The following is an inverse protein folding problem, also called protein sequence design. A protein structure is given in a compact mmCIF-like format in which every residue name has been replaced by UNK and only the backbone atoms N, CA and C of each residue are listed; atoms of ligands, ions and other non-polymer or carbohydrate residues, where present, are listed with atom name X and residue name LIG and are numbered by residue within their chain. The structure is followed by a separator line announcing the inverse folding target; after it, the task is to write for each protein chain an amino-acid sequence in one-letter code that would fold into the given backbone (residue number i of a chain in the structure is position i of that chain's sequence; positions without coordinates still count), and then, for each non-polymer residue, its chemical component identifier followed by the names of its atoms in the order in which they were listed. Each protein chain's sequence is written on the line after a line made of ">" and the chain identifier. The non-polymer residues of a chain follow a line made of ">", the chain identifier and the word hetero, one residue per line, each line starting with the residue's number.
data_IF_904462573185
#
_entry.id   IF_904462573185
#
_cell.length_a   1.000
_cell.length_b   1.000
_cell.length_c   1.000
_cell.angle_alpha   90.00
_cell.angle_beta   90.00
_cell.angle_gamma   90.00
#
_symmetry.space_group_name_H-M   'P 1'
#
loop_
_entity.id
_entity.type
_entity.pdbx_description
1 polymer ?
#
# COMPACT_ATOMS: atom_id res chain seq x y z
N UNK A 1 47.99 48.57 -23.37
CA UNK A 1 47.93 47.06 -23.30
C UNK A 1 47.27 47.21 -25.00
N UNK A 2 47.68 46.02 -25.55
CA UNK A 2 47.19 46.06 -26.96
C UNK A 2 46.01 45.53 -26.73
N UNK A 3 45.15 46.09 -27.97
CA UNK A 3 43.67 45.82 -28.23
C UNK A 3 43.05 44.50 -28.12
N UNK A 4 44.24 43.50 -28.98
CA UNK A 4 43.42 42.23 -28.43
C UNK A 4 43.86 41.48 -27.50
N UNK A 5 44.99 42.06 -26.44
CA UNK A 5 45.24 41.49 -25.09
C UNK A 5 43.95 42.03 -23.98
N UNK A 6 43.46 43.14 -24.29
CA UNK A 6 42.26 43.68 -23.77
C UNK A 6 41.35 42.96 -23.59
N UNK A 7 40.52 42.57 -25.20
CA UNK A 7 39.70 42.26 -25.65
C UNK A 7 39.47 40.51 -24.80
N UNK A 8 40.89 39.82 -25.01
CA UNK A 8 41.35 38.52 -24.25
C UNK A 8 40.85 38.44 -22.72
N UNK A 9 41.49 39.86 -22.06
CA UNK A 9 41.12 39.94 -20.65
C UNK A 9 39.80 40.19 -20.28
N UNK A 10 39.08 40.82 -21.15
CA UNK A 10 37.42 40.93 -20.58
C UNK A 10 36.73 39.68 -20.62
N UNK A 11 37.19 39.19 -21.70
CA UNK A 11 36.76 37.69 -22.26
C UNK A 11 36.65 36.58 -21.26
N UNK A 12 38.15 36.30 -20.58
CA UNK A 12 38.74 35.43 -19.42
C UNK A 12 37.65 36.16 -18.34
N UNK A 13 36.91 37.81 -17.98
CA UNK A 13 36.42 38.10 -17.03
C UNK A 13 35.18 37.98 -16.90
N UNK A 14 34.42 37.85 -18.30
CA UNK A 14 33.02 37.08 -18.30
C UNK A 14 33.30 35.79 -18.15
N UNK A 15 33.68 34.98 -18.95
CA UNK A 15 33.82 33.78 -17.83
C UNK A 15 34.34 33.16 -16.52
N UNK A 16 35.18 34.15 -15.91
CA UNK A 16 35.28 34.11 -14.20
C UNK A 16 33.66 34.49 -13.65
N UNK A 17 32.87 35.86 -14.33
CA UNK A 17 31.57 35.66 -13.69
C UNK A 17 30.30 34.62 -13.93
N UNK A 18 30.63 34.75 -15.39
CA UNK A 18 29.80 33.20 -15.73
C UNK A 18 30.21 31.75 -14.32
N UNK A 19 30.99 31.66 -14.36
CA UNK A 19 31.49 30.82 -13.34
C UNK A 19 31.00 31.19 -11.78
N UNK A 20 30.97 32.35 -11.50
CA UNK A 20 30.99 32.57 -10.23
C UNK A 20 29.20 32.83 -9.86
N UNK A 21 28.61 33.48 -10.92
CA UNK A 21 26.54 33.00 -11.36
C UNK A 21 26.44 31.87 -11.07
N UNK A 22 27.22 30.76 -12.06
CA UNK A 22 27.13 29.51 -11.66
C UNK A 22 26.96 28.77 -10.67
N UNK A 23 28.02 29.26 -9.73
CA UNK A 23 27.80 28.61 -7.94
C UNK A 23 26.92 29.51 -7.54
N UNK A 24 26.74 30.92 -7.62
CA UNK A 24 25.28 31.41 -6.97
C UNK A 24 24.33 30.86 -7.31
N UNK A 25 23.69 30.47 -8.28
CA UNK A 25 22.94 29.58 -9.06
C UNK A 25 22.91 27.74 -8.62
N UNK A 26 23.79 27.53 -7.89
CA UNK A 26 24.58 25.86 -7.55
C UNK A 26 24.15 25.87 -6.07
N UNK A 27 24.55 26.98 -5.28
CA UNK A 27 24.39 27.58 -4.00
C UNK A 27 22.58 27.72 -3.88
N UNK A 28 21.99 28.27 -4.20
CA UNK A 28 20.66 27.91 -4.31
C UNK A 28 20.35 26.24 -4.35
N UNK A 29 20.79 26.00 -5.28
CA UNK A 29 20.36 24.61 -5.50
C UNK A 29 21.05 22.99 -4.87
N UNK A 30 21.84 23.80 -4.30
CA UNK A 30 22.60 22.08 -3.29
C UNK A 30 23.64 22.86 -2.37
N UNK A 31 23.15 22.91 -1.24
CA UNK A 31 23.64 22.35 0.03
C UNK A 31 23.27 21.19 0.95
N UNK A 32 24.29 20.01 0.81
CA UNK A 32 24.06 18.97 1.37
C UNK A 32 23.48 17.43 0.75
N UNK A 33 24.15 16.75 -0.20
CA UNK A 33 23.59 14.99 -0.62
C UNK A 33 23.66 14.80 -1.64
N UNK A 34 24.53 15.73 -2.98
CA UNK A 34 24.15 14.83 -4.11
C UNK A 34 25.91 14.31 -4.17
N UNK A 35 26.43 13.27 -4.19
CA UNK A 35 27.62 12.75 -4.43
C UNK A 35 27.60 12.56 -5.27
N UNK A 36 27.34 13.66 -6.30
CA UNK A 36 27.17 13.46 -7.86
C UNK A 36 28.20 14.45 -8.11
N UNK A 37 29.64 14.78 -8.16
CA UNK A 37 30.61 15.63 -8.69
C UNK A 37 30.67 15.64 -10.45
N UNK A 38 30.52 14.87 -10.95
CA UNK A 38 30.74 14.51 -12.65
C UNK A 38 29.62 15.53 -13.69
N UNK A 39 28.25 15.80 -13.07
CA UNK A 39 27.92 16.99 -13.98
C UNK A 39 28.29 18.34 -14.08
N UNK A 40 28.75 19.17 -12.66
CA UNK A 40 28.82 20.09 -12.87
C UNK A 40 30.22 20.16 -12.95
N UNK A 41 31.13 19.52 -13.15
CA UNK A 41 32.33 19.22 -13.77
C UNK A 41 31.66 20.02 -15.69
N UNK A 42 31.31 19.56 -16.22
CA UNK A 42 31.16 19.28 -17.61
C UNK A 42 30.51 21.10 -17.61
N UNK A 43 29.65 21.88 -16.68
CA UNK A 43 29.01 22.69 -16.80
C UNK A 43 29.96 24.03 -17.18
N UNK A 44 31.08 23.70 -16.02
CA UNK A 44 32.06 24.32 -15.61
C UNK A 44 32.90 24.47 -17.07
N UNK A 45 33.20 23.36 -17.69
CA UNK A 45 34.14 22.90 -18.86
C UNK A 45 33.21 23.21 -20.22
N UNK A 46 31.93 23.57 -20.12
CA UNK A 46 31.42 24.56 -21.22
C UNK A 46 31.45 26.16 -21.04
N UNK A 47 31.56 26.77 -20.02
CA UNK A 47 31.81 28.40 -19.60
C UNK A 47 32.99 28.45 -20.36
N UNK A 48 34.39 27.57 -19.99
CA UNK A 48 35.26 27.57 -20.45
C UNK A 48 35.39 27.76 -22.04
N UNK A 49 34.96 26.50 -22.48
CA UNK A 49 35.18 26.35 -24.36
C UNK A 49 34.24 27.79 -24.31
N UNK A 50 33.11 28.60 -24.01
CA UNK A 50 32.88 29.74 -24.43
C UNK A 50 33.56 30.94 -24.30
N UNK A 51 34.36 30.83 -23.91
CA UNK A 51 35.78 31.91 -23.62
C UNK A 51 35.71 32.31 -25.24
N UNK A 52 36.82 31.43 -25.85
CA UNK A 52 37.16 31.69 -26.87
C UNK A 52 36.28 32.52 -27.93
N UNK A 53 35.11 31.45 -27.83
CA UNK A 53 33.81 31.93 -28.39
C UNK A 53 33.59 33.30 -28.26
N UNK A 54 33.82 33.85 -27.35
CA UNK A 54 33.37 35.03 -26.31
C UNK A 54 34.54 36.25 -26.89
N UNK A 55 35.56 36.17 -26.98
CA UNK A 55 36.51 36.59 -27.87
C UNK A 55 36.19 37.00 -28.69
N UNK A 56 35.94 35.88 -30.19
CA UNK A 56 35.64 36.44 -31.37
C UNK A 56 34.55 36.75 -31.86
N UNK A 57 33.76 36.89 -30.65
CA UNK A 57 32.17 38.01 -31.08
C UNK A 57 32.61 39.17 -30.44
N UNK A 58 33.54 39.50 -29.38
CA UNK A 58 33.89 40.85 -29.16
C UNK A 58 34.95 41.27 -30.28
N UNK A 59 35.96 40.67 -30.68
CA UNK A 59 36.64 41.28 -31.53
C UNK A 59 36.25 41.77 -32.95
N UNK A 60 34.80 40.52 -33.41
CA UNK A 60 33.74 41.08 -34.68
C UNK A 60 33.13 42.63 -34.30
N UNK A 61 32.25 42.61 -33.04
CA UNK A 61 32.03 44.00 -32.55
C UNK A 61 32.83 44.90 -32.21
N UNK A 62 34.21 45.24 -32.30
CA UNK A 62 35.10 45.97 -32.26
C UNK A 62 35.23 46.46 -33.57
N UNK A 63 35.46 45.52 -34.29
CA UNK A 63 35.42 45.62 -35.85
C UNK A 63 34.87 46.52 -36.61
N UNK A 64 33.41 46.19 -36.17
CA UNK A 64 32.36 46.68 -36.82
C UNK A 64 32.18 48.31 -35.79
N UNK A 65 32.21 48.46 -34.85
CA UNK A 65 32.23 49.67 -34.46
C UNK A 65 33.51 50.41 -33.42
N UNK A 66 34.33 50.34 -34.69
CA UNK A 66 35.75 51.12 -34.52
C UNK A 66 36.47 50.87 -33.16
N UNK A 67 36.23 49.83 -32.77
CA UNK A 67 36.97 49.38 -31.38
C UNK A 67 36.39 50.45 -30.21
N UNK A 68 35.07 50.75 -30.51
CA UNK A 68 34.26 51.87 -29.24
C UNK A 68 34.37 51.05 -27.81
N UNK A 69 34.67 51.62 -26.93
CA UNK A 69 34.92 50.99 -25.76
C UNK A 69 33.42 51.06 -25.27
N UNK A 70 32.75 51.73 -25.67
CA UNK A 70 30.90 51.63 -25.29
C UNK A 70 30.27 50.14 -26.10
N UNK A 71 30.72 49.90 -27.18
CA UNK A 71 30.38 48.74 -27.70
C UNK A 71 30.48 47.48 -27.03
N UNK A 72 32.12 47.12 -26.91
CA UNK A 72 32.26 46.09 -26.33
C UNK A 72 31.67 45.79 -24.97
N UNK A 73 31.50 46.90 -23.81
CA UNK A 73 30.85 47.53 -22.79
C UNK A 73 29.62 46.43 -22.57
N UNK A 74 28.90 46.89 -23.52
CA UNK A 74 27.25 46.77 -24.03
C UNK A 74 27.19 45.07 -24.29
N UNK A 75 28.17 45.08 -24.86
CA UNK A 75 28.59 43.06 -26.23
C UNK A 75 28.56 42.18 -24.77
N UNK A 76 29.68 42.90 -23.75
CA UNK A 76 30.00 42.16 -22.43
C UNK A 76 29.16 41.85 -21.62
N UNK A 77 28.10 42.81 -21.44
CA UNK A 77 27.21 43.07 -20.65
C UNK A 77 25.88 41.63 -21.19
N UNK A 78 25.81 41.61 -22.43
CA UNK A 78 24.97 41.02 -23.47
C UNK A 78 25.19 39.93 -23.46
N UNK A 79 26.93 39.53 -23.19
CA UNK A 79 27.63 38.23 -23.15
C UNK A 79 27.11 37.38 -21.78
N UNK A 80 26.95 38.06 -20.53
CA UNK A 80 26.52 37.85 -19.51
C UNK A 80 25.48 37.36 -19.23
N UNK A 81 24.50 37.89 -19.78
CA UNK A 81 23.17 38.23 -19.44
C UNK A 81 22.24 36.87 -20.07
N UNK A 82 23.05 36.41 -21.41
CA UNK A 82 22.97 35.46 -22.53
C UNK A 82 23.19 34.05 -21.44
N UNK A 83 24.46 33.93 -20.88
CA UNK A 83 24.93 33.05 -20.53
C UNK A 83 24.13 32.90 -18.66
N UNK A 84 23.78 33.63 -18.56
CA UNK A 84 23.02 33.69 -17.06
C UNK A 84 21.61 33.10 -17.38
N UNK A 85 20.98 33.67 -18.18
CA UNK A 85 19.80 33.43 -18.97
C UNK A 85 19.72 31.76 -19.34
N UNK A 86 20.70 31.17 -20.02
CA UNK A 86 21.19 30.04 -20.57
C UNK A 86 20.99 28.86 -19.21
N UNK A 87 22.14 29.22 -18.13
CA UNK A 87 22.59 28.36 -17.32
C UNK A 87 21.02 28.87 -16.48
N UNK A 88 20.51 29.58 -15.98
CA UNK A 88 18.87 29.53 -15.88
C UNK A 88 18.00 28.24 -15.96
N UNK A 89 17.73 28.50 -17.73
CA UNK A 89 16.87 27.44 -18.45
C UNK A 89 17.27 25.94 -18.15
N UNK A 90 18.42 25.90 -17.82
CA UNK A 90 19.20 24.49 -17.67
C UNK A 90 19.17 23.72 -16.76
N UNK A 91 19.36 24.58 -15.50
CA UNK A 91 19.40 24.00 -14.50
C UNK A 91 18.02 24.15 -13.87
N UNK A 92 16.78 24.29 -14.32
CA UNK A 92 15.73 25.04 -14.18
C UNK A 92 14.91 22.86 -13.75
N UNK A 93 15.77 21.83 -14.48
CA UNK A 93 15.06 20.60 -13.98
C UNK A 93 15.31 20.29 -13.06
N UNK A 94 16.85 20.32 -12.81
CA UNK A 94 17.35 20.29 -11.54
C UNK A 94 17.17 21.12 -9.86
N UNK A 95 16.29 22.00 -10.18
CA UNK A 95 16.09 22.95 -9.39
C UNK A 95 14.71 22.12 -8.61
N UNK A 96 13.67 21.81 -9.80
CA UNK A 96 12.66 20.81 -9.09
C UNK A 96 12.99 19.85 -8.90
N UNK A 97 13.75 19.39 -9.38
CA UNK A 97 14.22 17.82 -8.89
C UNK A 97 15.09 18.00 -7.47
N UNK A 98 15.33 18.81 -6.97
CA UNK A 98 15.94 19.23 -5.84
C UNK A 98 14.95 19.75 -5.15
N UNK A 99 13.58 20.48 -4.78
CA UNK A 99 12.98 20.80 -4.18
C UNK A 99 11.88 19.71 -4.42
N UNK A 100 11.41 18.53 -5.00
CA UNK A 100 10.70 17.69 -4.77
C UNK A 100 11.40 16.56 -4.03
N UNK A 101 12.91 16.47 -3.80
CA UNK A 101 14.00 15.94 -3.35
C UNK A 101 13.27 16.36 -1.48
N UNK A 102 13.62 17.25 -1.18
CA UNK A 102 13.45 18.10 -0.10
C UNK A 102 11.91 18.31 0.10
N UNK A 103 11.02 17.85 -0.29
CA UNK A 103 9.12 18.24 0.09
C UNK A 103 9.31 16.53 0.53
N UNK A 104 9.85 15.50 -0.13
CA UNK A 104 9.69 13.83 -0.23
C UNK A 104 10.74 13.83 1.34
N UNK A 105 11.60 14.43 1.75
CA UNK A 105 12.35 14.29 2.64
C UNK A 105 11.87 14.68 4.43
N UNK A 106 11.12 15.89 4.23
CA UNK A 106 10.33 15.72 4.62
C UNK A 106 8.72 15.64 4.82
N UNK A 107 8.54 14.71 3.81
CA UNK A 107 7.63 14.57 4.02
C UNK A 107 7.48 12.43 4.99
N UNK A 108 6.33 12.78 5.44
CA UNK A 108 6.19 11.12 6.30
C UNK A 108 6.24 10.20 5.78
N UNK A 109 7.51 8.94 6.32
CA UNK A 109 7.71 7.72 5.47
C UNK A 109 7.57 6.63 6.57
N UNK A 110 7.41 5.66 6.19
CA UNK A 110 6.52 4.62 7.05
C UNK A 110 7.25 3.02 6.01
N UNK A 111 7.83 1.81 6.87
CA UNK A 111 8.12 1.14 6.37
C UNK A 111 6.91 -0.02 6.46
N UNK A 112 7.01 -0.25 5.38
CA UNK A 112 5.17 -0.92 4.79
C UNK A 112 5.73 -1.70 3.30
N UNK A 113 5.23 -2.87 3.01
CA UNK A 113 4.79 -3.45 1.69
C UNK A 113 3.72 -3.02 1.56
N UNK A 114 3.59 -3.25 -0.32
CA UNK A 114 2.22 -3.19 -1.00
C UNK A 114 1.75 -4.71 -1.58
N UNK A 115 0.67 -4.52 -1.32
CA UNK A 115 -0.31 -5.78 -1.94
C UNK A 115 -1.27 -5.84 -2.44
N UNK A 116 -1.72 -7.24 -3.23
CA UNK A 116 -3.26 -7.61 -3.62
C UNK A 116 -3.49 -8.60 -2.94
N UNK A 117 -4.90 -8.53 -2.51
CA UNK A 117 -5.54 -9.79 -1.91
C UNK A 117 -6.93 -9.65 -2.99
N UNK A 118 -7.25 -11.38 -3.48
CA UNK A 118 -8.87 -11.61 -4.34
C UNK A 118 -9.47 -12.58 -3.30
N UNK A 119 -11.08 -12.92 -3.56
CA UNK A 119 -11.39 -14.08 -3.27
C UNK A 119 -11.04 -14.96 -3.84
N UNK A 120 -11.09 -16.10 -2.84
CA UNK A 120 -10.52 -17.27 -2.56
C UNK A 120 -11.85 -17.90 -4.01
N UNK A 121 -10.93 -18.90 -5.42
CA UNK A 121 -11.73 -19.19 -6.55
C UNK A 121 -11.85 -17.98 -7.55
N UNK A 122 -11.21 -16.56 -7.73
CA UNK A 122 -11.77 -15.81 -8.08
C UNK A 122 -10.83 -14.83 -8.90
N UNK A 123 -9.31 -15.67 -9.23
CA UNK A 123 -7.96 -14.95 -9.68
C UNK A 123 -8.27 -14.24 -10.75
N UNK A 124 -7.23 -13.23 -10.83
CA UNK A 124 -6.74 -12.08 -11.62
C UNK A 124 -5.58 -11.85 -12.44
N UNK A 125 -5.25 -11.56 -13.05
CA UNK A 125 -4.05 -10.90 -13.26
C UNK A 125 -4.20 -9.28 -13.61
N UNK A 126 -3.71 -8.83 -12.66
CA UNK A 126 -2.74 -7.32 -13.13
C UNK A 126 -2.15 -6.65 -14.23
N UNK A 127 -2.73 -5.81 -15.13
CA UNK A 127 -2.47 -5.12 -16.04
C UNK A 127 -1.02 -3.92 -15.62
N UNK A 128 -0.29 -3.81 -16.87
CA UNK A 128 0.75 -2.77 -16.78
C UNK A 128 0.27 -1.36 -16.32
N UNK A 129 0.82 -0.43 -15.63
CA UNK A 129 0.18 0.15 -15.17
C UNK A 129 0.07 0.16 -13.59
N UNK A 130 -0.59 -0.73 -13.11
CA UNK A 130 -0.98 -0.85 -11.28
C UNK A 130 -0.52 -0.74 -10.85
N UNK A 131 -0.83 0.47 -9.77
CA UNK A 131 0.41 0.96 -8.68
C UNK A 131 -0.30 1.50 -7.33
N UNK A 132 0.70 1.71 -6.23
CA UNK A 132 -0.18 2.74 -5.61
C UNK A 132 0.86 3.83 -6.05
N UNK A 133 0.31 4.85 -5.96
CA UNK A 133 1.05 6.11 -6.45
C UNK A 133 1.52 7.25 -5.61
N UNK A 134 2.51 7.79 -5.52
CA UNK A 134 3.29 8.82 -4.60
C UNK A 134 2.89 10.42 -5.31
N UNK A 135 1.83 11.55 -4.02
CA UNK A 135 2.06 12.49 -4.90
C UNK A 135 3.49 12.81 -4.88
N UNK A 136 4.40 12.60 -4.02
CA UNK A 136 5.36 13.42 -3.84
C UNK A 136 6.45 12.30 -4.33
N UNK A 137 7.50 12.28 -5.47
CA UNK A 137 8.90 11.20 -5.47
C UNK A 137 9.73 12.11 -5.45
N UNK A 138 10.66 11.27 -4.68
CA UNK A 138 12.24 11.23 -4.60
C UNK A 138 13.08 10.84 -6.06
N UNK A 139 14.03 10.81 -5.91
CA UNK A 139 15.25 10.36 -7.73
C UNK A 139 15.18 9.19 -7.10
N UNK A 140 14.50 8.69 -5.98
CA UNK A 140 15.03 7.66 -5.73
C UNK A 140 13.56 7.03 -4.75
N UNK A 141 13.04 6.44 -5.49
CA UNK A 141 11.54 6.21 -4.10
C UNK A 141 11.64 4.51 -4.24
N UNK A 142 11.81 3.98 -2.96
CA UNK A 142 11.00 2.74 -2.61
C UNK A 142 10.28 2.18 -3.53
N UNK A 143 10.48 1.68 -4.91
CA UNK A 143 9.49 1.00 -5.62
C UNK A 143 8.58 -0.51 -4.97
N UNK A 144 7.99 -0.28 -4.55
CA UNK A 144 6.69 -1.66 -4.27
C UNK A 144 5.89 -1.19 -5.82
N UNK A 145 6.55 -2.75 -6.35
CA UNK A 145 6.52 -2.67 -7.43
C UNK A 145 5.31 -4.48 -7.98
N UNK A 146 3.90 -4.12 -8.09
CA UNK A 146 3.19 -4.85 -8.02
C UNK A 146 3.22 -5.93 -9.11
N UNK A 147 3.65 -6.89 -9.37
CA UNK A 147 3.76 -8.07 -10.15
C UNK A 147 2.48 -8.27 -11.32
N UNK A 148 2.61 -7.58 -12.23
CA UNK A 148 1.58 -8.02 -13.70
C UNK A 148 1.66 -8.85 -13.97
N UNK A 149 2.77 -10.00 -13.88
CA UNK A 149 2.69 -11.82 -14.98
C UNK A 149 2.42 -12.56 -13.70
N UNK A 150 1.59 -12.40 -13.33
CA UNK A 150 1.47 -13.12 -12.13
C UNK A 150 0.05 -13.35 -12.18
N UNK A 151 -0.93 -14.20 -11.87
CA UNK A 151 -1.92 -14.57 -11.22
C UNK A 151 -2.18 -14.40 -9.27
N UNK A 152 -3.23 -13.54 -9.36
CA UNK A 152 -3.14 -13.77 -7.66
C UNK A 152 -4.40 -13.97 -7.49
N UNK A 153 -4.36 -15.05 -6.17
CA UNK A 153 -5.61 -16.18 -6.32
C UNK A 153 -5.60 -16.68 -5.18
N UNK A 154 -5.12 -15.73 -3.85
CA UNK A 154 -4.95 -15.75 -2.97
C UNK A 154 -5.80 -14.94 -1.91
N UNK A 155 -6.27 -15.78 -0.88
CA UNK A 155 -7.15 -15.79 -0.12
C UNK A 155 -7.41 -13.78 0.71
N UNK A 156 -9.08 -13.45 0.47
CA UNK A 156 -9.86 -12.18 0.90
C UNK A 156 -9.27 -11.48 2.03
N UNK A 157 -8.79 -10.62 2.54
CA UNK A 157 -8.36 -9.79 3.60
C UNK A 157 -6.92 -10.07 4.08
N UNK A 158 -5.96 -11.04 3.11
CA UNK A 158 -4.90 -11.68 3.38
C UNK A 158 -4.15 -10.63 2.22
N UNK A 159 -3.05 -9.96 2.52
CA UNK A 159 -2.11 -9.56 1.30
C UNK A 159 -1.14 -10.50 1.00
N UNK A 160 -1.23 -10.60 -0.48
CA UNK A 160 -0.10 -11.38 -0.96
C UNK A 160 0.96 -10.18 -1.40
N UNK A 161 1.43 -9.29 -0.81
CA UNK A 161 2.73 -8.58 -0.50
C UNK A 161 3.66 -9.14 -2.11
N UNK A 162 4.36 -8.37 -2.00
CA UNK A 162 5.77 -8.31 -3.07
C UNK A 162 6.50 -7.50 -2.16
N UNK A 163 7.71 -8.51 -1.56
CA UNK A 163 8.51 -8.01 -1.11
C UNK A 163 9.50 -6.95 -1.53
N UNK A 164 9.27 -5.95 -0.84
CA UNK A 164 10.07 -4.43 0.06
C UNK A 164 11.59 -5.36 -0.56
N UNK A 165 12.48 -4.96 -1.13
CA UNK A 165 14.07 -5.10 -0.77
C UNK A 165 14.24 -4.29 0.50
N UNK A 166 14.91 -4.81 1.34
CA UNK A 166 15.60 -4.31 2.67
C UNK A 166 16.31 -2.99 2.10
N UNK A 167 16.90 -2.65 1.54
CA UNK A 167 17.54 -1.99 0.07
C UNK A 167 16.88 -0.58 -0.10
N UNK A 168 15.63 -0.72 0.09
CA UNK A 168 14.68 0.59 -0.34
C UNK A 168 14.02 1.33 0.50
N UNK A 169 14.51 0.98 1.42
CA UNK A 169 14.07 1.67 2.89
C UNK A 169 12.46 2.18 3.17
N UNK A 170 12.60 3.05 4.20
CA UNK A 170 11.06 3.83 4.06
C UNK A 170 10.54 4.54 2.78
N UNK A 171 9.29 4.55 2.81
CA UNK A 171 8.39 5.30 1.68
C UNK A 171 7.23 5.85 2.01
N UNK A 172 6.84 6.58 1.48
CA UNK A 172 5.84 8.14 1.84
C UNK A 172 4.66 7.30 1.42
N UNK A 173 3.68 7.61 2.15
CA UNK A 173 1.94 7.27 1.95
C UNK A 173 1.63 7.43 0.47
N UNK A 174 0.98 6.37 -0.29
CA UNK A 174 0.51 6.87 -1.57
C UNK A 174 -0.93 7.87 -1.77
N UNK A 175 -1.01 8.55 -2.39
CA UNK A 175 -2.04 9.51 -2.70
C UNK A 175 -2.70 9.13 -3.11
N UNK A 176 -2.77 7.97 -4.32
CA UNK A 176 -4.28 7.22 -5.12
C UNK A 176 -3.17 6.12 -5.53
N UNK A 177 -4.60 5.42 -5.65
CA UNK A 177 -4.77 3.77 -6.13
C UNK A 177 -5.33 3.72 -7.68
N UNK A 178 -4.19 3.17 -8.02
CA UNK A 178 -4.08 3.28 -9.90
C UNK A 178 -4.23 1.45 -10.01
N UNK A 179 -5.40 0.96 -10.76
CA UNK A 179 -5.42 -0.68 -10.78
C UNK A 179 -6.43 -1.23 -11.82
N UNK A 180 -5.51 -1.94 -12.48
CA UNK A 180 -5.71 -2.43 -14.02
C UNK A 180 -5.76 -3.72 -13.71
N UNK A 181 -7.06 -4.65 -14.19
CA UNK A 181 -6.91 -6.20 -13.99
C UNK A 181 -7.79 -7.04 -15.26
N UNK A 182 -7.50 -8.00 -15.37
CA UNK A 182 -8.20 -9.07 -15.84
C UNK A 182 -8.77 -10.11 -15.13
N UNK A 183 -10.50 -10.57 -15.35
CA UNK A 183 -10.93 -11.55 -13.86
C UNK A 183 -10.71 -12.42 -14.64
N UNK A 184 -10.04 -13.90 -14.64
CA UNK A 184 -10.04 -14.79 -15.48
C UNK A 184 -11.64 -15.56 -15.49
N UNK A 185 -12.84 -15.59 -14.45
CA UNK A 185 -13.83 -16.12 -14.14
C UNK A 185 -14.42 -15.22 -14.71
N UNK A 186 -14.42 -14.08 -14.70
CA UNK A 186 -15.84 -12.94 -15.51
C UNK A 186 -15.51 -12.94 -16.88
N UNK A 187 -13.88 -13.12 -17.49
CA UNK A 187 -13.56 -12.78 -18.67
C UNK A 187 -13.53 -11.34 -19.02
N UNK A 188 -13.20 -10.52 -18.00
CA UNK A 188 -13.46 -9.31 -18.24
C UNK A 188 -12.01 -8.28 -17.80
N UNK A 189 -12.43 -7.03 -18.36
CA UNK A 189 -10.79 -6.12 -17.85
C UNK A 189 -11.70 -4.65 -16.93
N UNK A 190 -11.00 -4.55 -16.10
CA UNK A 190 -11.38 -3.19 -14.96
C UNK A 190 -10.09 -2.26 -15.24
N UNK A 191 -10.69 -0.94 -14.65
CA UNK A 191 -9.89 -0.08 -14.38
C UNK A 191 -10.25 0.35 -13.15
N UNK A 192 -9.73 0.74 -12.42
CA UNK A 192 -9.88 1.71 -10.90
C UNK A 192 -9.11 3.01 -11.21
N UNK A 193 -9.15 4.13 -10.89
CA UNK A 193 -8.31 5.05 -10.60
C UNK A 193 -8.59 5.99 -9.48
N UNK A 194 -8.81 5.96 -8.51
CA UNK A 194 -8.87 6.58 -7.38
C UNK A 194 -8.05 7.74 -6.56
N UNK A 195 -8.00 8.56 -6.01
CA UNK A 195 -7.30 9.31 -4.50
C UNK A 195 -7.67 8.24 -3.74
N UNK A 196 -7.11 8.17 -2.15
CA UNK A 196 -6.75 7.28 -1.44
C UNK A 196 -6.46 8.51 -0.51
N UNK A 197 -7.16 8.66 1.32
CA UNK A 197 -7.29 9.31 1.79
C UNK A 197 -5.59 9.18 2.89
N UNK A 198 -4.46 9.76 2.15
CA UNK A 198 -2.84 9.93 3.22
C UNK A 198 -3.41 9.95 4.58
N UNK A 199 -3.77 10.90 5.24
CA UNK A 199 -3.92 11.18 6.37
C UNK A 199 -4.39 10.34 7.57
N UNK A 200 -5.59 10.06 6.81
CA UNK A 200 -6.07 8.87 7.59
C UNK A 200 -5.15 7.40 7.26
N UNK A 201 -4.24 7.06 6.32
CA UNK A 201 -3.39 5.83 6.15
C UNK A 201 -2.07 6.21 7.36
N UNK A 202 -2.15 7.80 7.20
CA UNK A 202 -0.94 7.74 7.99
C UNK A 202 -1.11 7.76 9.55
N UNK A 203 -2.65 8.06 9.92
CA UNK A 203 -2.78 8.41 11.79
C UNK A 203 -2.86 6.91 12.11
N UNK A 204 -3.24 5.88 11.10
CA UNK A 204 -2.54 4.32 11.09
C UNK A 204 -1.84 3.78 12.04
N UNK A 205 -0.43 4.31 11.00
CA UNK A 205 0.82 4.25 10.85
C UNK A 205 1.29 5.07 12.14
N UNK A 206 0.86 6.16 12.38
CA UNK A 206 1.73 6.70 13.67
C UNK A 206 0.39 6.25 15.03
N UNK A 207 -0.25 5.58 14.55
CA UNK A 207 -1.11 5.27 16.23
C UNK A 207 -0.38 3.78 16.35
N UNK A 208 -0.30 2.72 15.15
CA UNK A 208 -0.25 1.57 15.73
C UNK A 208 -1.07 0.88 16.54
N UNK A 209 -1.28 -0.60 16.91
CA UNK A 209 -2.06 -1.29 17.65
C UNK A 209 -0.96 -2.13 18.81
N UNK A 210 -2.02 -2.50 19.82
CA UNK A 210 -1.85 -3.11 20.83
C UNK A 210 -1.13 -4.67 20.76
N UNK A 211 0.15 -5.08 20.89
CA UNK A 211 0.97 -6.56 20.06
C UNK A 211 1.43 -7.31 21.28
N UNK A 212 0.74 -8.58 21.88
CA UNK A 212 1.07 -9.43 22.45
C UNK A 212 2.32 -10.27 22.18
N UNK A 213 3.68 -10.10 22.37
CA UNK A 213 5.15 -10.41 21.57
C UNK A 213 5.25 -12.20 22.67
N UNK A 214 4.83 -11.71 23.57
CA UNK A 214 5.48 -12.81 24.76
C UNK A 214 4.94 -13.88 25.07
N UNK A 215 3.34 -13.71 24.18
CA UNK A 215 2.29 -14.56 24.43
C UNK A 215 1.69 -14.63 26.20
N UNK A 216 1.69 -13.65 26.25
CA UNK A 216 1.03 -13.43 27.92
C UNK A 216 -0.32 -12.92 28.14
N UNK A 217 -0.74 -12.88 26.96
CA UNK A 217 -2.48 -12.75 27.19
C UNK A 217 -2.82 -11.19 27.61
N UNK A 218 -2.10 -10.69 27.61
CA UNK A 218 -1.70 -9.00 29.06
C UNK A 218 -1.75 -7.82 28.04
N UNK A 219 -2.37 -7.15 27.90
CA UNK A 219 -2.46 -5.52 27.74
C UNK A 219 -1.58 -4.57 28.46
N UNK A 220 -0.97 -5.24 29.56
CA UNK A 220 0.19 -4.48 30.61
C UNK A 220 1.69 -4.90 30.00
N UNK A 221 1.79 -6.11 28.83
CA UNK A 221 3.51 -6.30 29.12
C UNK A 221 3.44 -5.99 27.36
N UNK A 222 1.88 -5.67 26.28
CA UNK A 222 1.79 -6.06 25.24
C UNK A 222 3.33 -4.46 24.71
N UNK A 223 3.73 -5.05 23.81
CA UNK A 223 4.23 -3.37 22.78
C UNK A 223 3.46 -2.56 21.50
N UNK A 224 3.69 -1.69 21.29
CA UNK A 224 2.82 -0.87 20.40
C UNK A 224 2.80 -1.47 18.62
N UNK A 225 2.20 -2.31 18.57
CA UNK A 225 2.83 -3.39 17.03
C UNK A 225 2.58 -2.08 15.71
N UNK A 226 3.19 -2.14 14.58
CA UNK A 226 3.30 -1.30 13.54
C UNK A 226 2.67 -1.91 12.53
N UNK A 227 2.03 -0.95 11.51
CA UNK A 227 1.41 -1.82 10.47
C UNK A 227 2.32 -1.55 9.39
N UNK A 228 2.36 -3.14 8.78
CA UNK A 228 3.47 -2.80 7.67
C UNK A 228 2.94 -3.21 6.61
N UNK A 229 1.65 -3.48 6.34
CA UNK A 229 1.05 -3.82 4.45
C UNK A 229 0.02 -2.88 4.68
N UNK A 230 -0.04 -2.53 3.06
CA UNK A 230 -1.17 -1.45 2.17
C UNK A 230 -1.82 -1.68 1.14
N UNK A 231 -2.52 -2.59 1.19
CA UNK A 231 -3.06 -3.52 -0.06
C UNK A 231 -4.46 -3.38 -0.51
N UNK A 232 -4.83 -3.68 -1.50
CA UNK A 232 -6.16 -3.56 -2.49
C UNK A 232 -6.51 -5.32 -2.52
N UNK A 233 -7.89 -5.84 -1.99
CA UNK A 233 -8.56 -6.28 -2.41
C UNK A 233 -9.34 -6.29 -3.21
N UNK A 234 -9.07 -7.09 -4.55
CA UNK A 234 -10.28 -7.06 -5.88
C UNK A 234 -10.90 -8.70 -5.98
N UNK A 235 -12.46 -8.07 -5.81
CA UNK A 235 -13.69 -8.51 -6.23
C UNK A 235 -13.98 -9.09 -7.27
N UNK A 236 -14.90 -9.97 -7.77
CA UNK A 236 -16.10 -9.80 -8.25
C UNK A 236 -16.68 -8.59 -9.02
N UNK A 237 -16.80 -8.07 -10.13
CA UNK A 237 -17.55 -7.19 -10.57
C UNK A 237 -16.93 -5.83 -10.08
N UNK A 238 -15.91 -5.91 -10.18
CA UNK A 238 -15.39 -4.44 -10.04
C UNK A 238 -15.10 -3.88 -8.71
N UNK A 239 -15.40 -4.57 -7.70
CA UNK A 239 -15.61 -4.18 -6.60
C UNK A 239 -13.88 -4.22 -5.53
N UNK A 240 -13.64 -3.15 -5.10
CA UNK A 240 -11.56 -3.21 -4.79
C UNK A 240 -12.26 -2.40 -3.11
N UNK A 241 -11.82 -2.90 -2.12
CA UNK A 241 -11.61 -2.81 -0.89
C UNK A 241 -9.66 -2.71 -0.88
N UNK A 242 -9.17 -1.29 0.43
CA UNK A 242 -8.05 -1.08 0.39
C UNK A 242 -7.82 -0.80 2.02
N UNK A 243 -7.54 -1.86 2.62
CA UNK A 243 -6.74 -2.19 3.96
C UNK A 243 -5.15 -1.36 4.28
N UNK A 244 -4.91 -1.67 5.28
CA UNK A 244 -4.02 -1.50 6.37
C UNK A 244 -3.70 -2.87 7.01
N UNK A 245 -2.75 -3.14 7.09
CA UNK A 245 -2.37 -4.61 8.01
C UNK A 245 -1.21 -4.54 8.84
N UNK A 246 -0.89 -5.05 10.05
CA UNK A 246 0.25 -5.78 10.70
C UNK A 246 -0.28 -7.23 11.40
N UNK A 247 0.64 -7.21 12.22
CA UNK A 247 0.58 -8.86 12.88
C UNK A 247 -0.58 -9.14 13.12
N UNK A 248 -1.40 -9.81 13.40
CA UNK A 248 -2.86 -10.03 13.63
C UNK A 248 -3.57 -8.46 13.80
N UNK A 249 -3.19 -7.83 12.78
CA UNK A 249 -4.47 -6.62 12.76
C UNK A 249 -4.43 -6.49 11.66
N UNK A 250 -5.68 -5.98 11.23
CA UNK A 250 -6.44 -5.57 8.96
C UNK A 250 -7.23 -5.06 9.69
N UNK A 251 -7.38 -3.24 9.14
CA UNK A 251 -8.54 -2.36 9.15
C UNK A 251 -9.16 -2.14 8.00
N UNK A 252 -10.17 -2.18 7.54
CA UNK A 252 -10.70 -1.34 6.50
C UNK A 252 -10.56 0.13 6.46
N UNK A 253 -9.90 0.37 5.12
CA UNK A 253 -10.02 1.96 4.99
C UNK A 253 -10.76 2.51 3.79
N UNK A 254 -10.80 2.26 2.77
CA UNK A 254 -11.88 2.08 2.31
C UNK A 254 -12.30 1.31 0.84
N UNK A 255 -13.67 1.68 0.52
CA UNK A 255 -14.41 1.03 -0.76
C UNK A 255 -14.53 1.84 -2.02
N UNK A 256 -13.72 0.86 -3.17
CA UNK A 256 -13.99 1.67 -4.08
C UNK A 256 -15.20 0.82 -5.13
N UNK A 257 -15.71 0.95 -6.82
CA UNK A 257 -15.79 0.69 -7.42
C UNK A 257 -15.36 0.70 -9.08
N UNK A 258 -14.67 0.09 -9.27
CA UNK A 258 -13.97 0.07 -10.90
C UNK A 258 -15.00 -0.14 -11.96
N UNK A 259 -14.46 0.51 -12.87
CA UNK A 259 -15.23 0.57 -14.57
C UNK A 259 -14.95 -0.81 -14.89
N UNK A 260 -15.94 -1.57 -15.47
CA UNK A 260 -15.37 -2.58 -16.85
C UNK A 260 -14.61 -1.53 -18.17
N UNK A 261 -13.80 -2.16 -18.76
CA UNK A 261 -12.66 -1.71 -20.11
C UNK A 261 -13.09 -2.61 -20.70
N UNK A 262 -12.91 -2.34 -22.22
CA UNK A 262 -12.78 -3.41 -23.63
C UNK A 262 -11.56 -3.46 -23.80
N UNK A 263 -11.47 -3.91 -24.32
CA UNK A 263 -10.37 -4.78 -24.62
C UNK A 263 -8.84 -4.28 -25.25
N UNK A 264 -10.27 -3.16 -26.65
CA UNK A 264 -9.04 -2.19 -26.98
C UNK A 264 -8.24 -1.35 -25.98
N UNK A 265 -8.48 -0.64 -25.23
CA UNK A 265 -7.87 -0.09 -24.01
C UNK A 265 -6.41 -0.68 -23.72
N UNK A 266 -6.22 -2.09 -24.01
CA UNK A 266 -5.40 -2.46 -23.19
C UNK A 266 -4.28 -3.10 -23.93
N UNK A 267 -3.16 -2.80 -23.61
CA UNK A 267 -1.73 -2.86 -24.38
C UNK A 267 -1.52 -4.37 -24.82
N UNK A 268 -1.29 -4.58 -26.06
CA UNK A 268 -1.06 -6.19 -26.68
C UNK A 268 -0.38 -7.13 -25.21
N UNK A 269 0.53 -6.73 -24.74
CA UNK A 269 1.32 -7.46 -23.56
C UNK A 269 0.27 -7.80 -22.48
N UNK A 270 -0.75 -7.21 -22.54
CA UNK A 270 -1.76 -7.26 -21.00
C UNK A 270 -2.68 -8.04 -21.44
N UNK A 271 -3.05 -8.41 -22.81
CA UNK A 271 -4.33 -9.80 -23.70
C UNK A 271 -3.95 -10.59 -23.04
N UNK A 272 -4.79 -11.45 -22.51
CA UNK A 272 -4.72 -12.64 -21.88
C UNK A 272 -5.78 -13.04 -23.04
N UNK A 273 -5.10 -14.11 -23.72
CA UNK A 273 -5.50 -15.01 -24.52
C UNK A 273 -6.20 -16.27 -24.17
N UNK A 274 -7.16 -16.72 -24.70
CA UNK A 274 -8.15 -17.97 -24.39
C UNK A 274 -7.21 -19.26 -24.07
N UNK A 275 -6.21 -19.57 -24.79
CA UNK A 275 -5.89 -20.47 -23.63
C UNK A 275 -4.97 -20.10 -22.32
N UNK A 276 -4.38 -19.60 -22.33
CA UNK A 276 -3.85 -19.07 -20.97
C UNK A 276 -5.72 -18.84 -19.86
N UNK A 277 -6.19 -18.12 -20.11
CA UNK A 277 -7.22 -18.36 -19.37
C UNK A 277 -7.54 -20.20 -19.08
N UNK A 278 -7.92 -20.70 -20.17
CA UNK A 278 -8.39 -21.95 -20.01
C UNK A 278 -7.44 -22.75 -19.21
N UNK A 279 -6.05 -22.28 -19.26
CA UNK A 279 -4.66 -22.92 -18.16
C UNK A 279 -5.12 -22.79 -16.30
N UNK A 280 -5.55 -20.94 -16.58
CA UNK A 280 -5.85 -20.81 -15.21
C UNK A 280 -6.91 -21.36 -14.51
N UNK A 281 -7.78 -21.50 -15.53
CA UNK A 281 -9.34 -22.09 -14.81
C UNK A 281 -9.17 -23.28 -14.80
N UNK A 282 -8.37 -24.64 -15.02
CA UNK A 282 -7.89 -25.60 -15.07
C UNK A 282 -7.50 -26.14 -14.53
N UNK A 283 -6.37 -25.26 -13.56
CA UNK A 283 -5.22 -25.07 -13.00
C UNK A 283 -5.33 -25.75 -11.68
N UNK A 284 -5.98 -26.75 -11.17
CA UNK A 284 -6.84 -27.17 -10.61
C UNK A 284 -5.71 -28.88 -9.43
N UNK A 285 -4.57 -28.08 -9.11
CA UNK A 285 -3.68 -29.08 -8.89
C UNK A 285 -4.64 -29.93 -7.10
N UNK A 286 -5.12 -30.73 -7.25
CA UNK A 286 -5.36 -31.03 -5.21
C UNK A 286 -4.38 -31.87 -4.86
N UNK A 287 -2.97 -30.92 -4.76
CA UNK A 287 -1.50 -31.22 -4.49
C UNK A 287 -1.42 -30.33 -3.61
N UNK A 288 -1.55 -31.34 -1.98
CA UNK A 288 -1.79 -30.15 -0.79
C UNK A 288 -0.30 -29.57 -0.33
N UNK A 289 0.77 -30.20 -1.57
CA UNK A 289 2.33 -29.46 -0.91
C UNK A 289 2.59 -28.19 -2.01
N UNK A 290 1.84 -27.46 -2.61
CA UNK A 290 2.16 -26.11 -3.49
C UNK A 290 1.75 -25.64 -2.95
N UNK A 291 2.57 -24.42 -3.11
CA UNK A 291 2.18 -23.15 -2.76
C UNK A 291 1.42 -22.49 -3.16
N UNK A 292 1.28 -22.68 -5.07
CA UNK A 292 0.13 -22.63 -5.70
C UNK A 292 -1.08 -23.58 -5.70
N UNK A 293 -1.52 -23.49 -5.18
CA UNK A 293 -3.02 -23.60 -4.46
C UNK A 293 -4.28 -22.96 -4.76
N UNK A 294 -4.76 -23.39 -5.87
CA UNK A 294 -6.13 -22.81 -6.79
C UNK A 294 -7.26 -23.23 -6.24
N UNK A 295 -7.95 -22.87 -5.31
CA UNK A 295 -9.38 -23.58 -5.09
C UNK A 295 -10.33 -22.97 -6.31
N UNK A 296 -10.21 -23.04 -7.34
CA UNK A 296 -11.50 -22.24 -8.32
C UNK A 296 -12.90 -22.86 -7.59
N UNK A 297 -13.18 -22.33 -6.93
CA UNK A 297 -14.33 -22.76 -6.10
C UNK A 297 -15.64 -22.39 -7.11
N UNK A 298 -15.65 -21.47 -7.95
CA UNK A 298 -16.89 -21.58 -8.54
C UNK A 298 -17.53 -22.54 -9.97
N UNK A 299 -17.14 -23.44 -9.78
CA UNK A 299 -17.71 -24.56 -10.41
C UNK A 299 -19.06 -24.48 -11.45
N UNK A 300 -19.02 -23.58 -11.96
CA UNK A 300 -20.38 -23.15 -12.83
C UNK A 300 -21.29 -22.10 -11.88
N UNK A 301 -20.86 -21.82 -11.15
CA UNK A 301 -21.85 -21.44 -9.81
C UNK A 301 -22.22 -19.88 -10.28
N UNK A 302 -23.46 -19.26 -10.11
CA UNK A 302 -23.78 -17.82 -10.77
C UNK A 302 -22.60 -16.87 -10.03
N UNK A 303 -21.83 -15.90 -9.97
CA UNK A 303 -20.74 -15.40 -9.44
C UNK A 303 -21.68 -14.43 -8.10
N UNK A 304 -21.80 -14.34 -6.81
CA UNK A 304 -21.78 -13.42 -5.91
C UNK A 304 -21.81 -12.09 -5.72
N UNK A 305 -22.10 -11.54 -6.87
CA UNK A 305 -21.34 -9.81 -6.98
C UNK A 305 -22.04 -9.34 -6.19
N UNK A 306 -20.90 -8.13 -5.08
CA UNK A 306 -21.33 -7.31 -3.84
C UNK A 306 -21.60 -8.30 -3.00
N UNK A 307 -20.84 -9.06 -2.62
CA UNK A 307 -20.69 -10.30 -1.38
C UNK A 307 -20.30 -9.03 -0.65
N UNK A 308 -18.71 -9.22 -1.01
CA UNK A 308 -17.81 -8.67 -0.13
C UNK A 308 -17.42 -7.12 0.02
N UNK A 309 -18.64 -6.12 -0.90
CA UNK A 309 -18.49 -4.92 -0.11
C UNK A 309 -19.96 -4.34 0.51
N UNK A 310 -20.82 -5.17 0.67
CA UNK A 310 -22.14 -5.49 0.73
C UNK A 310 -22.31 -6.32 2.36
N UNK A 311 -22.71 -7.40 2.00
CA UNK A 311 -22.50 -8.76 2.87
C UNK A 311 -22.18 -9.10 3.93
N UNK A 312 -20.53 -8.98 3.58
CA UNK A 312 -19.80 -8.95 4.49
C UNK A 312 -19.50 -7.97 5.52
N UNK A 313 -19.98 -6.70 4.97
CA UNK A 313 -19.47 -5.33 5.76
C UNK A 313 -20.71 -4.90 6.60
N UNK A 314 -21.96 -5.68 6.54
CA UNK A 314 -23.05 -5.77 8.16
C UNK A 314 -22.73 -5.88 9.12
N UNK A 315 -22.72 -5.08 9.50
CA UNK A 315 -22.26 -5.05 11.29
C UNK A 315 -23.52 -5.47 12.42
N UNK A 316 -23.01 -6.49 13.71
CA UNK A 316 -23.92 -6.62 14.12
C UNK A 316 -23.60 -6.35 15.68
N UNK A 317 -24.36 -5.94 16.63
CA UNK A 317 -24.37 -5.48 17.85
C UNK A 317 -23.95 -6.83 18.79
N UNK A 318 -22.83 -7.33 19.08
CA UNK A 318 -22.55 -8.57 19.54
C UNK A 318 -21.41 -8.64 20.61
N UNK A 319 -21.50 -9.66 21.56
CA UNK A 319 -20.18 -9.89 22.00
C UNK A 319 -20.09 -11.38 22.41
N UNK A 320 -18.53 -12.14 22.80
CA UNK A 320 -18.37 -13.53 22.78
C UNK A 320 -18.74 -13.23 24.63
N UNK A 321 -19.10 -14.68 24.79
CA UNK A 321 -19.43 -15.14 26.17
C UNK A 321 -18.78 -16.46 26.59
N UNK A 322 -18.46 -16.97 27.24
CA UNK A 322 -17.50 -18.13 27.49
C UNK A 322 -17.56 -18.21 29.14
N UNK A 323 -18.18 -20.38 28.49
CA UNK A 323 -18.64 -19.97 30.22
C UNK A 323 -17.19 -20.84 31.09
N UNK A 324 -17.61 -20.42 32.08
CA UNK A 324 -16.36 -21.01 33.62
C UNK A 324 -15.97 -22.32 33.49
N UNK A 325 -15.20 -22.79 32.91
CA UNK A 325 -14.45 -24.44 33.32
C UNK A 325 -12.96 -24.25 33.53
N UNK A 326 -12.88 -23.23 34.63
CA UNK A 326 -11.67 -23.25 35.06
C UNK A 326 -10.11 -22.34 34.46
N UNK A 327 -10.75 -21.86 33.44
CA UNK A 327 -9.33 -21.21 32.89
C UNK A 327 -8.91 -19.97 33.21
N UNK A 328 -7.85 -19.38 33.24
CA UNK A 328 -7.07 -18.03 33.56
C UNK A 328 -7.28 -17.19 32.38
N UNK A 329 -5.99 -16.57 32.32
CA UNK A 329 -5.92 -15.66 31.39
C UNK A 329 -6.51 -16.19 29.95
N UNK A 330 -6.90 -15.19 29.41
CA UNK A 330 -7.35 -15.37 28.00
C UNK A 330 -7.37 -14.44 27.15
N UNK A 331 -7.30 -14.33 26.09
CA UNK A 331 -7.10 -14.01 24.56
C UNK A 331 -8.17 -14.17 23.08
N UNK A 332 -8.45 -13.12 22.51
CA UNK A 332 -9.29 -13.86 21.17
C UNK A 332 -8.30 -13.19 19.95
N UNK A 333 -8.48 -13.64 19.00
CA UNK A 333 -7.81 -13.61 17.67
C UNK A 333 -8.99 -13.44 16.40
N UNK A 334 -9.54 -12.03 16.06
CA UNK A 334 -11.21 -12.44 15.62
C UNK A 334 -10.60 -11.98 14.05
N UNK A 335 -10.92 -13.44 13.15
CA UNK A 335 -11.19 -12.53 11.74
C UNK A 335 -12.28 -12.56 10.95
N UNK A 336 -12.36 -11.54 10.77
CA UNK A 336 -13.68 -11.66 9.91
C UNK A 336 -14.19 -11.97 8.22
N UNK A 337 -15.23 -11.77 8.55
CA UNK A 337 -16.11 -12.15 6.87
C UNK A 337 -15.44 -10.76 6.17
N UNK A 338 -15.10 -9.78 6.19
CA UNK A 338 -14.80 -8.71 4.93
C UNK A 338 -13.58 -8.35 4.96
N UNK A 339 -12.55 -9.14 5.84
CA UNK A 339 -11.37 -9.25 5.64
C UNK A 339 -10.46 -8.65 7.02
N UNK A 340 -11.28 -7.95 7.84
CA UNK A 340 -10.52 -7.26 8.75
C UNK A 340 -10.13 -8.28 10.13
N UNK A 341 -9.08 -7.91 10.76
CA UNK A 341 -8.87 -9.13 11.60
C UNK A 341 -7.89 -8.51 12.87
N UNK A 342 -8.51 -8.89 14.16
CA UNK A 342 -8.23 -7.53 15.25
C UNK A 342 -7.32 -8.65 16.63
N UNK A 343 -6.80 -8.42 17.74
CA UNK A 343 -6.64 -9.39 19.34
C UNK A 343 -7.41 -8.54 19.99
N UNK A 344 -8.01 -9.29 20.97
CA UNK A 344 -8.44 -8.84 22.14
C UNK A 344 -7.68 -9.77 23.48
N UNK A 345 -6.98 -8.68 24.38
CA UNK A 345 -6.08 -9.59 25.44
C UNK A 345 -7.24 -9.50 26.72
N UNK A 346 -6.37 -10.22 27.63
CA UNK A 346 -7.17 -10.75 29.04
C UNK A 346 -8.18 -9.29 29.57
N UNK A 347 -7.21 -8.34 30.01
CA UNK A 347 -7.65 -6.91 30.35
C UNK A 347 -9.68 -6.77 29.64
N UNK A 348 -9.36 -6.90 28.39
CA UNK A 348 -10.53 -6.27 27.60
C UNK A 348 -11.46 -7.51 27.70
N UNK A 349 -11.14 -8.90 27.30
CA UNK A 349 -11.81 -9.67 27.53
C UNK A 349 -12.69 -9.75 28.92
N UNK A 350 -12.18 -9.40 30.11
CA UNK A 350 -12.71 -9.13 31.37
C UNK A 350 -14.02 -8.22 31.47
N UNK A 351 -13.80 -7.35 29.99
CA UNK A 351 -14.40 -6.05 30.35
C UNK A 351 -15.61 -5.51 28.85
N UNK A 352 -15.47 -7.10 27.93
CA UNK A 352 -15.90 -7.36 26.90
C UNK A 352 -17.56 -6.58 26.97
N UNK A 353 -17.80 -5.46 26.74
CA UNK A 353 -19.40 -5.36 26.32
C UNK A 353 -20.14 -5.40 24.97
N UNK A 354 -20.94 -5.01 24.21
CA UNK A 354 -21.54 -5.23 22.70
C UNK A 354 -20.31 -4.27 22.19
N UNK A 355 -20.37 -4.93 21.06
CA UNK A 355 -19.51 -4.27 19.64
C UNK A 355 -19.91 -4.22 18.10
N UNK A 356 -20.00 -3.01 17.86
CA UNK A 356 -20.65 -2.95 16.11
C UNK A 356 -19.90 -3.53 15.63
N UNK A 357 -19.46 -4.94 15.16
CA UNK A 357 -18.67 -5.74 14.31
C UNK A 357 -19.55 -6.40 13.33
N UNK A 358 -18.68 -6.80 12.43
CA UNK A 358 -19.36 -7.51 11.10
C UNK A 358 -19.25 -9.37 11.64
N UNK A 359 -19.78 -9.77 10.91
CA UNK A 359 -19.31 -11.47 11.41
C UNK A 359 -18.14 -12.04 10.93
N UNK A 360 -17.83 -13.12 12.33
CA UNK A 360 -16.79 -13.83 12.30
C UNK A 360 -16.76 -14.40 11.51
N UNK A 361 -15.38 -14.94 10.62
CA UNK A 361 -15.18 -16.30 9.79
C UNK A 361 -14.50 -17.07 10.58
N UNK A 362 -13.64 -16.40 11.79
CA UNK A 362 -12.76 -17.72 12.26
C UNK A 362 -12.69 -16.99 13.48
N UNK A 363 -12.41 -17.80 14.72
CA UNK A 363 -12.07 -17.03 16.23
C UNK A 363 -10.86 -18.12 16.94
N UNK A 364 -9.50 -18.06 17.47
CA UNK A 364 -9.15 -18.08 18.14
C UNK A 364 -9.27 -17.86 19.18
N UNK A 365 -9.92 -18.55 20.50
CA UNK A 365 -9.79 -18.41 21.86
C UNK A 365 -8.67 -19.44 22.17
N UNK A 366 -7.39 -18.12 22.96
CA UNK A 366 -6.75 -18.84 23.46
C UNK A 366 -6.37 -18.62 24.90
N UNK A 367 -6.31 -19.65 26.21
CA UNK A 367 -6.12 -19.62 27.22
C UNK A 367 -5.43 -20.03 27.92
N UNK A 368 -5.44 -20.20 29.11
CA UNK A 368 -4.55 -20.81 30.14
C UNK A 368 -5.31 -21.51 30.89
N UNK A 369 -4.59 -23.41 31.39
CA UNK A 369 -5.31 -24.07 32.44
C UNK A 369 -4.71 -24.55 32.33
N UNK A 370 -4.27 -24.75 33.77
CA UNK A 370 -3.48 -25.72 34.59
C UNK A 370 -1.83 -25.44 34.38
N UNK A 371 -1.68 -23.95 34.35
CA UNK A 371 -0.03 -23.73 33.55
C UNK A 371 -0.09 -23.96 31.81
N UNK A 372 -0.82 -24.67 31.50
CA UNK A 372 -0.58 -24.79 30.21
C UNK A 372 -1.83 -23.86 29.15
N UNK A 373 -1.09 -23.67 28.42
CA UNK A 373 -1.68 -22.70 27.40
C UNK A 373 -2.50 -23.72 26.05
N UNK A 374 -3.35 -23.30 25.72
CA UNK A 374 -4.37 -24.23 25.12
C UNK A 374 -5.04 -23.15 23.84
N UNK A 375 -5.08 -23.26 22.84
CA UNK A 375 -6.65 -22.77 21.65
C UNK A 375 -7.63 -23.65 21.35
N UNK A 376 -8.73 -23.15 21.11
CA UNK A 376 -10.02 -23.36 20.57
C UNK A 376 -9.91 -22.66 19.69
N UNK A 377 -10.14 -23.53 18.17
CA UNK A 377 -9.86 -22.96 16.65
C UNK A 377 -11.56 -23.14 16.70
N UNK A 378 -12.31 -22.22 15.97
CA UNK A 378 -13.68 -22.40 15.61
C UNK A 378 -13.83 -21.20 14.31
N UNK A 379 -14.14 -22.28 13.04
CA UNK A 379 -13.91 -21.55 12.14
C UNK A 379 -15.63 -21.98 11.26
N UNK A 380 -16.42 -21.01 10.68
CA UNK A 380 -17.65 -20.62 10.50
C UNK A 380 -17.92 -21.37 8.91
N UNK A 381 -19.39 -21.92 8.46
CA UNK A 381 -19.54 -22.13 7.64
C UNK A 381 -20.88 -20.70 7.34
N UNK A 382 -20.19 -20.36 6.14
CA UNK A 382 -20.86 -18.89 5.78
C UNK A 382 -22.16 -18.93 5.75
N UNK A 383 -23.22 -19.81 5.03
CA UNK A 383 -24.31 -19.75 5.25
C UNK A 383 -24.98 -19.76 6.28
N UNK A 384 -24.72 -20.76 7.05
CA UNK A 384 -25.42 -21.25 8.34
C UNK A 384 -25.26 -19.64 9.33
N UNK A 385 -23.54 -18.54 9.20
CA UNK A 385 -23.60 -18.02 10.06
C UNK A 385 -24.33 -16.67 10.34
N UNK A 386 -24.34 -16.47 8.77
CA UNK A 386 -25.37 -15.12 8.01
C UNK A 386 -26.61 -15.58 8.49
N UNK A 387 -27.13 -16.70 8.15
CA UNK A 387 -28.67 -16.93 8.09
C UNK A 387 -28.85 -16.94 9.72
N UNK A 388 -28.14 -17.16 10.48
CA UNK A 388 -28.27 -16.89 12.21
C UNK A 388 -28.26 -15.61 12.40
N UNK A 389 -27.58 -14.83 11.91
CA UNK A 389 -27.40 -13.03 12.52
C UNK A 389 -28.54 -12.58 12.01
N UNK A 390 -28.85 -13.02 10.48
CA UNK A 390 -30.10 -12.60 9.96
C UNK A 390 -31.31 -12.70 10.59
N UNK A 391 -31.56 -14.15 11.17
CA UNK A 391 -32.89 -14.60 11.30
C UNK A 391 -33.17 -13.84 13.16
N UNK A 392 -32.17 -13.82 13.91
CA UNK A 392 -32.04 -13.26 14.97
C UNK A 392 -32.22 -11.91 15.40
N UNK A 393 -31.74 -10.61 13.93
CA UNK A 393 -32.05 -9.63 13.97
C UNK A 393 -32.95 -8.89 12.96
N UNK A 394 -34.02 -9.94 12.31
CA UNK A 394 -34.97 -9.80 11.48
C UNK A 394 -35.93 -8.71 11.56
N UNK A 395 -36.56 -8.46 12.57
CA UNK A 395 -36.95 -7.86 13.78
C UNK A 395 -36.38 -6.22 14.09
N UNK A 396 -34.93 -6.20 14.81
CA UNK A 396 -34.38 -5.41 15.19
C UNK A 396 -32.63 -5.69 14.63
N UNK A 397 -32.30 -5.00 13.86
CA UNK A 397 -30.76 -4.37 13.51
C UNK A 397 -30.13 -4.25 14.33
N UNK A 398 -30.01 -3.92 15.40
CA UNK A 398 -29.38 -3.11 16.86
C UNK A 398 -29.84 -4.35 17.84
N UNK A 399 -30.75 -5.89 17.49
CA UNK A 399 -30.47 -6.19 19.26
C UNK A 399 -29.06 -7.18 19.00
N UNK A 400 -29.27 -6.85 20.82
CA UNK A 400 -27.89 -7.18 21.41
C UNK A 400 -28.07 -8.74 21.13
N UNK A 401 -26.87 -9.06 20.53
CA UNK A 401 -26.42 -11.13 20.34
C UNK A 401 -25.39 -11.53 20.85
N UNK A 402 -25.61 -12.15 22.11
CA UNK A 402 -24.37 -13.02 22.88
C UNK A 402 -23.92 -14.31 22.00
N UNK A 403 -22.63 -14.05 21.49
CA UNK A 403 -21.92 -15.73 20.72
C UNK A 403 -21.39 -16.20 21.66
N UNK A 404 -22.28 -17.44 22.26
CA UNK A 404 -21.75 -17.89 23.54
C UNK A 404 -20.44 -19.44 22.82
N UNK A 405 -19.87 -19.52 23.38
CA UNK A 405 -18.88 -20.22 23.87
C UNK A 405 -18.90 -21.39 24.94
N UNK A 406 -19.38 -22.97 24.75
CA UNK A 406 -19.32 -23.65 26.04
C UNK A 406 -18.07 -24.44 25.39
N UNK A 407 -16.99 -24.59 26.82
CA UNK A 407 -15.66 -25.83 26.61
C UNK A 407 -16.35 -26.86 28.21
N UNK A 408 -15.79 -27.74 27.58
CA UNK A 408 -16.10 -28.80 29.10
C UNK A 408 -14.71 -28.83 29.92
N UNK A 409 -15.14 -29.06 31.35
CA UNK A 409 -13.63 -28.93 31.55
C UNK A 409 -12.98 -29.97 31.35
N UNK A 410 -13.02 -30.89 30.77
CA UNK A 410 -12.06 -32.05 30.69
C UNK A 410 -11.55 -31.42 28.81
N UNK A 411 -12.01 -30.32 28.55
CA UNK A 411 -11.06 -29.64 27.30
C UNK A 411 -11.62 -30.92 25.97
N UNK A 412 -12.30 -31.90 25.76
CA UNK A 412 -12.88 -32.51 25.08
C UNK A 412 -14.16 -32.28 23.81
N UNK A 413 -14.99 -31.60 24.83
CA UNK A 413 -16.43 -31.15 24.05
C UNK A 413 -15.96 -29.55 24.17
N UNK A 414 -16.69 -29.14 22.68
CA UNK A 414 -17.03 -28.03 22.50
C UNK A 414 -18.47 -27.25 21.62
N UNK A 415 -19.09 -26.77 22.33
CA UNK A 415 -20.32 -26.10 21.52
C UNK A 415 -20.65 -24.59 21.23
N UNK A 416 -20.71 -24.03 20.08
CA UNK A 416 -21.40 -22.53 20.07
C UNK A 416 -22.76 -22.27 19.70
N UNK A 417 -22.92 -21.31 19.95
CA UNK A 417 -24.34 -20.90 19.92
C UNK A 417 -24.60 -19.31 19.69
N UNK A 418 -25.51 -18.74 18.72
CA UNK A 418 -25.82 -17.23 19.10
C UNK A 418 -26.76 -16.99 19.25
N UNK A 419 -27.18 -16.27 20.62
CA UNK A 419 -28.18 -16.02 21.55
C UNK A 419 -28.93 -14.60 21.29
N UNK A 420 -29.94 -14.45 20.77
CA UNK A 420 -30.89 -13.23 21.10
C UNK A 420 -31.56 -13.90 22.66
N UNK A 421 -32.29 -12.43 22.88
CA UNK A 421 -33.24 -12.17 24.19
C UNK A 421 -33.73 -13.35 24.43
N UNK A 422 -34.58 -13.70 23.13
CA UNK A 422 -35.83 -14.91 23.30
C UNK A 422 -35.37 -16.01 22.67
N UNK A 423 -34.42 -16.34 21.93
CA UNK A 423 -34.46 -17.09 21.10
C UNK A 423 -32.29 -17.63 20.55
N UNK A 424 -31.74 -18.76 20.79
CA UNK A 424 -30.56 -18.84 21.05
C UNK A 424 -30.59 -20.34 19.76
N UNK A 425 -29.68 -20.32 18.81
CA UNK A 425 -29.55 -21.07 17.72
C UNK A 425 -28.03 -21.39 17.69
N UNK A 426 -28.19 -23.10 17.76
CA UNK A 426 -26.52 -23.69 18.11
C UNK A 426 -25.54 -23.99 16.35
N UNK A 427 -24.85 -23.40 16.22
CA UNK A 427 -24.09 -23.63 15.09
C UNK A 427 -23.68 -25.06 14.69
N UNK A 428 -24.18 -26.06 13.80
CA UNK A 428 -24.06 -27.61 13.34
C UNK A 428 -23.36 -27.84 12.62
N UNK A 429 -22.70 -26.78 11.73
CA UNK A 429 -22.15 -27.12 10.36
C UNK A 429 -20.46 -26.53 10.39
N UNK A 430 -19.81 -26.06 11.85
CA UNK A 430 -18.90 -25.42 11.78
C UNK A 430 -17.89 -26.20 10.82
N UNK A 431 -16.80 -25.65 10.34
CA UNK A 431 -15.82 -26.24 9.51
C UNK A 431 -14.75 -26.65 10.44
N UNK A 432 -14.24 -26.32 11.52
CA UNK A 432 -13.31 -26.49 12.82
C UNK A 432 -13.61 -26.31 14.06
N UNK A 433 -14.01 -27.07 14.66
CA UNK A 433 -14.13 -27.11 16.04
C UNK A 433 -13.20 -27.97 16.96
N UNK A 434 -11.96 -27.24 17.16
CA UNK A 434 -11.30 -28.17 17.79
C UNK A 434 -10.07 -26.97 19.19
N UNK A 435 -9.78 -28.29 20.09
CA UNK A 435 -9.13 -27.59 21.18
C UNK A 435 -7.70 -27.98 20.51
N UNK A 436 -6.44 -27.36 20.97
CA UNK A 436 -5.23 -28.03 20.92
C UNK A 436 -4.30 -27.43 22.21
N UNK A 437 -3.29 -27.90 22.63
CA UNK A 437 -2.25 -27.59 23.25
C UNK A 437 -1.17 -26.58 22.35
N UNK A 438 -0.66 -25.55 23.00
CA UNK A 438 -0.14 -24.89 22.14
C UNK A 438 1.26 -24.90 22.38
#
# INVERSE_FOLDING_TARGET
>A
MNYYLKTLLISAFIGFINILIYFVILDVSIVHNSSIIPKELGVIVLILIAIPIQFLILLVVGYFFDKSDNSIFITSILCILTCSLILWFTSAHDRAVFDNQQIYNQTENYEYNQGISVPEGYPIKLLSGSNFSLAVKSNRNPSTLLETDKVYYKQWGLSESTVKSESAGKAAVPNSLNLYWYSYVENKYYELNTEIDEEKISAYFRKGFVRDNQGKLTNAESVNGKYNDLFAGIAPGGDVVLWIGGVNQTDELAVFKANEISVNKIREEDIVNEEARKKVLNDTCTCVDNYQFRKIINNNKPIPFGIWTNKYRQKYNWKILVNDFGQGKSAYNLSFFNGEDFAIYNEDVLKLSYLKLVTPNYIIFTFIKNEQKYRAFIEFEEDEIFNHFEKLTENNKEEPLDFVINISSDLTEMSVQLVSKDTSLNFEKLKTASIRIR
#
